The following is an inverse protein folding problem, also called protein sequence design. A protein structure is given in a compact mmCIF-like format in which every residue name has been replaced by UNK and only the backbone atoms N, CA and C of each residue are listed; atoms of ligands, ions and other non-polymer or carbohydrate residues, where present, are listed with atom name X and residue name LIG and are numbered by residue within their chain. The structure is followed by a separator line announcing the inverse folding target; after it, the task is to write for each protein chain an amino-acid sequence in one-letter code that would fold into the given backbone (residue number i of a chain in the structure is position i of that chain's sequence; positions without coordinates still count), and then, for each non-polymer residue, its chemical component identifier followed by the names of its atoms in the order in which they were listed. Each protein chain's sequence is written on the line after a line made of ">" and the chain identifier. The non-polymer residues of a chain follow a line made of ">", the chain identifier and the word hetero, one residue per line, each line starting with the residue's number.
data_IF_894324621263
#
_entry.id   IF_894324621263
#
_cell.length_a   1.000
_cell.length_b   1.000
_cell.length_c   1.000
_cell.angle_alpha   90.00
_cell.angle_beta   90.00
_cell.angle_gamma   90.00
#
_symmetry.space_group_name_H-M   'P 1'
#
loop_
_entity.id
_entity.type
_entity.pdbx_description
1 polymer ?
#
# COMPACT_ATOMS: atom_id res chain seq x y z
N UNK A 1 9.99 -4.06 24.21
CA UNK A 1 10.02 -2.69 23.84
C UNK A 1 10.26 -2.56 22.04
N UNK A 2 9.00 -1.87 21.51
CA UNK A 2 9.27 -1.95 19.94
C UNK A 2 10.27 -0.44 19.75
N UNK A 3 10.66 -0.98 18.84
CA UNK A 3 11.64 0.27 18.43
C UNK A 3 10.60 1.48 17.65
N UNK A 4 10.87 2.55 18.28
CA UNK A 4 10.11 3.71 17.84
C UNK A 4 10.95 4.37 16.53
N UNK A 5 12.07 4.32 16.73
CA UNK A 5 12.67 4.78 15.12
C UNK A 5 12.48 3.96 13.87
N UNK A 6 12.44 2.56 14.20
CA UNK A 6 11.80 1.33 13.14
C UNK A 6 10.99 2.01 12.67
N UNK A 7 9.77 1.86 13.54
CA UNK A 7 7.99 2.07 13.27
C UNK A 7 8.37 3.28 12.48
N UNK A 8 8.46 4.40 12.89
CA UNK A 8 8.64 6.18 12.07
C UNK A 8 9.05 5.58 11.04
N UNK A 9 9.90 5.11 10.57
CA UNK A 9 10.47 5.24 9.38
C UNK A 9 9.88 3.99 8.85
N UNK A 10 9.43 3.17 8.48
CA UNK A 10 8.10 2.41 8.01
C UNK A 10 7.02 3.46 7.79
N UNK A 11 6.50 3.62 8.90
CA UNK A 11 5.04 4.51 8.89
C UNK A 11 5.79 5.77 7.56
N UNK A 12 6.51 6.06 7.01
CA UNK A 12 6.95 7.49 6.39
C UNK A 12 6.83 8.64 6.74
N UNK A 13 7.41 8.64 8.75
CA UNK A 13 6.58 9.58 9.49
C UNK A 13 7.73 9.85 10.23
N UNK A 14 7.87 12.01 10.59
CA UNK A 14 8.79 11.89 12.15
C UNK A 14 8.89 10.79 12.78
N UNK A 15 8.93 10.52 14.29
CA UNK A 15 9.68 10.05 15.36
C UNK A 15 9.16 11.29 16.08
N UNK A 16 8.96 12.50 16.14
CA UNK A 16 7.59 13.15 16.96
C UNK A 16 6.29 13.10 16.26
N UNK A 17 6.09 13.15 15.05
CA UNK A 17 4.63 12.84 14.81
C UNK A 17 4.30 11.46 15.07
N UNK A 18 5.07 10.35 15.48
CA UNK A 18 4.86 9.13 16.15
C UNK A 18 4.16 9.50 17.73
N UNK A 19 5.07 10.14 17.79
CA UNK A 19 4.88 10.14 19.45
C UNK A 19 3.54 10.97 19.63
N UNK A 20 3.35 12.06 18.85
CA UNK A 20 1.76 12.62 18.68
C UNK A 20 0.91 11.56 18.48
N UNK A 21 0.68 10.63 18.05
CA UNK A 21 -0.10 10.04 17.47
C UNK A 21 0.00 8.95 18.70
N UNK A 22 0.89 8.63 18.99
CA UNK A 22 0.81 8.07 20.40
C UNK A 22 0.00 8.50 21.63
N UNK A 23 0.61 9.53 21.82
CA UNK A 23 0.00 10.26 22.67
C UNK A 23 -1.67 10.88 22.50
N UNK A 24 -1.72 11.05 21.71
CA UNK A 24 -3.12 11.05 20.85
C UNK A 24 -4.26 9.56 21.01
N UNK A 25 -3.50 8.71 20.94
CA UNK A 25 -4.47 7.44 21.13
C UNK A 25 -4.25 6.78 22.21
N UNK A 26 -3.21 7.43 23.11
CA UNK A 26 -3.50 7.15 24.81
C UNK A 26 -4.05 7.91 25.20
N UNK A 27 -4.43 9.11 24.74
CA UNK A 27 -5.70 10.33 25.50
C UNK A 27 -7.37 9.33 25.01
N UNK A 28 -7.62 9.17 23.76
CA UNK A 28 -8.65 8.43 23.12
C UNK A 28 -8.89 7.62 24.20
N UNK A 29 -7.86 6.75 24.72
CA UNK A 29 -8.38 5.36 25.80
C UNK A 29 -8.32 5.84 27.00
N UNK A 30 -8.65 7.15 27.54
CA UNK A 30 -8.59 7.58 29.08
C UNK A 30 -7.37 7.46 29.54
N UNK A 31 -5.95 6.99 29.04
CA UNK A 31 -4.95 6.72 30.06
C UNK A 31 -4.62 5.14 30.25
N UNK A 32 -5.67 4.48 29.76
CA UNK A 32 -5.83 3.01 30.17
C UNK A 32 -4.51 2.40 29.63
N UNK A 33 -4.30 2.58 28.59
CA UNK A 33 -3.28 1.50 27.62
C UNK A 33 -1.94 2.31 27.74
N UNK A 34 -0.86 1.28 27.77
CA UNK A 34 0.41 1.99 27.24
C UNK A 34 0.96 2.60 25.68
N UNK A 35 2.31 2.97 26.10
CA UNK A 35 2.70 3.32 25.03
C UNK A 35 3.41 1.76 23.70
N UNK A 36 3.65 0.94 24.06
CA UNK A 36 3.33 -0.33 22.80
C UNK A 36 2.14 -0.73 22.32
N UNK A 37 0.82 -0.72 23.26
CA UNK A 37 -0.61 -1.01 23.21
C UNK A 37 -0.91 0.35 22.21
N UNK A 38 -0.60 1.44 22.23
CA UNK A 38 -0.84 2.20 21.37
C UNK A 38 -0.30 2.80 20.14
N UNK A 39 0.80 1.86 19.86
CA UNK A 39 1.69 1.38 18.46
C UNK A 39 0.64 0.73 17.66
N UNK A 40 0.67 -0.71 18.75
CA UNK A 40 -0.15 -1.39 17.82
C UNK A 40 -1.44 -1.22 17.59
N UNK A 41 -2.36 -0.14 18.23
CA UNK A 41 -3.49 0.42 17.69
C UNK A 41 -3.07 1.62 16.76
N UNK A 42 -2.24 1.68 16.62
CA UNK A 42 -2.10 2.99 15.14
C UNK A 42 -1.22 1.76 13.77
N UNK A 43 -0.93 0.48 14.20
CA UNK A 43 0.05 0.02 13.19
C UNK A 43 -1.41 -0.90 12.68
N UNK A 44 -2.19 -1.60 13.73
CA UNK A 44 -3.67 -1.93 12.80
C UNK A 44 -4.88 -0.91 12.33
N UNK A 45 -4.59 0.23 12.89
CA UNK A 45 -5.35 1.29 12.15
C UNK A 45 -4.89 1.76 10.69
N UNK A 46 -3.60 1.31 10.30
CA UNK A 46 -2.97 1.18 9.01
C UNK A 46 -3.13 0.08 8.73
N UNK A 47 -3.59 -1.24 8.74
CA UNK A 47 -3.92 -2.43 8.40
C UNK A 47 -2.51 -2.99 8.33
N UNK A 48 -1.50 -3.20 9.58
CA UNK A 48 -0.41 -3.43 9.78
C UNK A 48 -0.08 -3.76 11.18
N UNK A 49 0.33 -5.44 10.86
CA UNK A 49 0.95 -6.09 12.04
C UNK A 49 2.37 -5.55 12.60
N UNK A 50 2.66 -6.04 13.89
CA UNK A 50 4.50 -6.09 14.26
C UNK A 50 5.13 -7.14 13.10
N UNK A 51 4.57 -7.87 12.72
CA UNK A 51 5.20 -9.17 11.73
C UNK A 51 5.47 -8.56 10.68
N UNK A 52 4.19 -7.74 9.62
CA UNK A 52 4.31 -7.11 8.97
C UNK A 52 5.07 -5.85 8.40
N UNK A 53 5.94 -5.78 9.60
CA UNK A 53 7.26 -4.79 9.56
C UNK A 53 7.90 -5.37 9.32
N UNK A 54 8.49 -6.78 9.38
CA UNK A 54 9.84 -7.46 8.50
C UNK A 54 9.17 -7.98 7.46
N UNK A 55 7.91 -8.53 7.16
CA UNK A 55 7.88 -8.94 5.80
C UNK A 55 6.49 -8.60 4.96
N UNK A 56 6.50 -7.14 5.05
CA UNK A 56 5.65 -6.40 3.95
C UNK A 56 4.98 -7.47 2.89
N UNK A 57 3.68 -7.31 2.96
CA UNK A 57 3.26 -7.76 0.85
C UNK A 57 2.84 -6.40 0.51
N UNK A 58 2.23 -7.03 -0.46
CA UNK A 58 1.39 -5.94 -1.43
C UNK A 58 -0.07 -5.38 -0.98
N UNK A 59 -0.79 -6.37 -0.41
CA UNK A 59 -1.93 -5.95 0.36
C UNK A 59 -1.62 -5.06 1.72
N UNK A 60 -0.55 -4.93 2.58
CA UNK A 60 -0.09 -3.80 3.37
C UNK A 60 0.54 -2.52 2.93
N UNK A 61 0.63 -2.57 1.57
CA UNK A 61 0.86 -1.49 1.34
C UNK A 61 -0.14 0.07 1.19
N UNK A 62 0.53 1.43 1.61
CA UNK A 62 -0.64 2.12 1.66
C UNK A 62 0.11 3.63 1.45
N UNK A 63 0.02 4.50 1.02
CA UNK A 63 0.27 5.72 0.28
C UNK A 63 1.03 6.45 1.17
N UNK A 64 2.41 6.65 1.26
CA UNK A 64 3.64 7.25 1.92
C UNK A 64 4.11 5.92 2.48
N UNK A 65 4.03 4.98 2.54
CA UNK A 65 4.78 3.64 3.43
C UNK A 65 6.30 3.70 2.78
N UNK A 66 7.31 3.61 3.63
CA UNK A 66 8.25 3.62 3.14
C UNK A 66 8.86 2.02 3.57
N UNK A 67 8.94 1.30 2.11
CA UNK A 67 8.99 -0.27 2.47
C UNK A 67 10.57 -0.05 2.47
N UNK A 68 11.01 -1.05 3.41
CA UNK A 68 12.29 -1.61 3.27
C UNK A 68 12.69 -2.87 2.26
N UNK A 69 12.06 -3.59 2.61
CA UNK A 69 12.35 -4.81 1.66
C UNK A 69 10.68 -5.33 1.16
N UNK A 70 10.32 -5.81 0.18
CA UNK A 70 9.43 -6.42 -0.15
C UNK A 70 10.04 -7.41 -1.55
N UNK A 71 9.05 -8.53 -1.08
CA UNK A 71 9.16 -9.35 -2.57
C UNK A 71 8.70 -9.57 -3.65
N UNK A 72 8.74 -9.62 -5.00
CA UNK A 72 7.45 -9.59 -5.60
C UNK A 72 8.48 -10.61 -7.42
N UNK A 73 7.22 -10.64 -7.63
CA UNK A 73 7.60 -11.27 -8.98
C UNK A 73 7.47 -10.25 -10.24
N UNK A 74 7.97 -10.27 -11.13
CA UNK A 74 7.59 -9.61 -12.16
C UNK A 74 6.23 -10.01 -13.27
N UNK A 75 5.12 -9.54 -13.14
CA UNK A 75 4.57 -10.15 -14.56
C UNK A 75 4.80 -9.39 -15.87
N UNK A 76 4.48 -8.06 -15.98
CA UNK A 76 4.67 -7.56 -17.43
C UNK A 76 5.47 -5.89 -16.81
N UNK A 77 6.45 -5.95 -18.59
CA UNK A 77 6.79 -4.51 -18.59
C UNK A 77 5.39 -3.73 -19.23
N UNK A 78 5.29 -2.61 -18.32
CA UNK A 78 4.34 -1.21 -19.18
C UNK A 78 4.64 -0.37 -19.72
N UNK A 79 5.89 0.03 -19.42
CA UNK A 79 6.36 1.24 -19.76
C UNK A 79 7.70 1.47 -19.76
N UNK A 80 8.58 1.70 -21.17
CA UNK A 80 10.19 1.57 -20.92
C UNK A 80 10.36 2.78 -22.17
N UNK A 81 11.26 3.28 -21.41
CA UNK A 81 12.15 5.08 -21.39
C UNK A 81 13.00 5.40 -21.18
N UNK A 82 13.96 6.16 -21.46
CA UNK A 82 15.70 6.07 -21.11
C UNK A 82 15.69 6.19 -19.72
N UNK A 83 15.36 6.56 -18.89
CA UNK A 83 15.54 6.49 -17.21
C UNK A 83 14.33 6.13 -16.36
N UNK A 84 13.51 5.52 -17.17
CA UNK A 84 12.47 5.03 -16.75
C UNK A 84 11.76 3.93 -16.88
N UNK A 85 11.34 2.94 -16.32
CA UNK A 85 10.59 1.37 -16.47
C UNK A 85 9.80 1.31 -15.72
N UNK A 86 8.62 1.54 -16.18
CA UNK A 86 7.20 0.55 -14.98
C UNK A 86 7.20 -0.64 -15.63
N UNK A 87 6.76 -1.37 -14.46
CA UNK A 87 6.43 -3.00 -14.29
C UNK A 87 5.16 -2.99 -13.55
N UNK A 88 4.19 -4.03 -14.33
CA UNK A 88 3.49 -4.93 -12.88
C UNK A 88 4.30 -5.93 -12.67
N UNK A 89 4.19 -5.48 -11.20
CA UNK A 89 4.71 -6.64 -9.91
C UNK A 89 3.99 -7.02 -8.77
N UNK A 90 4.24 -8.31 -8.49
CA UNK A 90 3.00 -8.32 -7.26
C UNK A 90 3.35 -9.60 -6.27
N UNK A 91 2.76 -9.89 -5.82
CA UNK A 91 2.62 -11.25 -4.86
C UNK A 91 1.56 -12.05 -4.68
N UNK A 92 1.03 -12.45 -3.79
CA UNK A 92 0.21 -13.28 -3.84
C UNK A 92 -0.96 -12.80 -3.08
N UNK A 93 -1.03 -11.72 -3.01
CA UNK A 93 -2.03 -10.52 -2.39
C UNK A 93 -2.69 -9.84 -3.02
N UNK A 94 -1.57 -9.60 -4.16
CA UNK A 94 -2.01 -8.69 -5.36
C UNK A 94 -1.04 -7.81 -6.15
N UNK A 95 -0.93 -7.17 -7.42
CA UNK A 95 -0.85 -6.37 -7.88
C UNK A 95 -0.01 -5.07 -7.94
N UNK A 96 0.55 -4.67 -8.12
CA UNK A 96 1.01 -3.14 -7.95
C UNK A 96 1.69 -2.56 -9.63
N UNK A 97 1.84 -1.43 -9.77
CA UNK A 97 3.50 -1.06 -10.37
C UNK A 97 4.48 -0.31 -9.51
N UNK A 98 5.58 -1.14 -10.36
CA UNK A 98 6.81 -0.75 -9.83
C UNK A 98 7.51 0.09 -10.55
N UNK A 99 7.41 1.35 -10.09
CA UNK A 99 8.30 2.36 -11.12
C UNK A 99 9.77 2.61 -10.48
N UNK A 100 10.34 2.56 -11.71
CA UNK A 100 12.42 2.58 -11.74
C UNK A 100 12.37 3.77 -12.31
N UNK A 101 12.82 5.04 -11.37
CA UNK A 101 13.32 6.14 -12.69
C UNK A 101 15.03 6.13 -12.03
N UNK A 102 15.95 5.56 -13.17
CA UNK A 102 17.35 5.56 -12.98
C UNK A 102 17.99 5.31 -14.68
N UNK A 103 18.65 6.14 -15.00
CA UNK A 103 19.24 5.62 -16.19
C UNK A 103 20.12 4.74 -16.03
N UNK A 104 20.48 3.86 -15.05
CA UNK A 104 21.19 2.64 -14.74
C UNK A 104 20.52 0.89 -15.50
N UNK A 105 18.88 1.53 -15.09
CA UNK A 105 18.52 0.33 -15.46
C UNK A 105 18.08 -0.84 -16.28
N UNK A 106 18.61 -0.28 -17.18
CA UNK A 106 19.07 -0.74 -18.76
C UNK A 106 20.53 -2.26 -18.44
N UNK A 107 21.36 -1.64 -17.17
CA UNK A 107 22.61 -2.63 -17.21
C UNK A 107 22.04 -3.98 -16.46
N UNK A 108 20.81 -3.78 -15.85
CA UNK A 108 19.80 -5.05 -15.35
C UNK A 108 18.76 -5.23 -16.02
N UNK A 109 18.48 -5.37 -16.96
CA UNK A 109 17.47 -5.71 -17.96
C UNK A 109 17.50 -6.82 -17.80
N UNK A 110 18.34 -7.76 -17.62
CA UNK A 110 17.93 -9.58 -17.35
C UNK A 110 17.31 -9.32 -16.43
N UNK A 111 17.04 -8.69 -15.07
CA UNK A 111 16.53 -8.55 -13.42
C UNK A 111 15.44 -8.07 -13.84
N UNK A 112 15.10 -7.44 -15.12
CA UNK A 112 13.60 -7.30 -14.83
C UNK A 112 12.84 -7.75 -16.22
N UNK A 113 13.08 -8.98 -16.15
CA UNK A 113 12.24 -9.61 -17.49
C UNK A 113 10.59 -10.31 -16.19
N UNK A 114 10.23 -10.48 -17.32
CA UNK A 114 8.52 -11.15 -17.09
C UNK A 114 9.00 -12.52 -16.66
N UNK A 115 8.49 -12.84 -15.16
CA UNK A 115 8.50 -13.83 -14.53
C UNK A 115 9.96 -14.29 -13.37
N UNK A 116 10.36 -12.72 -13.63
CA UNK A 116 11.41 -12.81 -12.69
C UNK A 116 11.07 -12.55 -11.62
N UNK A 117 11.48 -13.20 -10.48
CA UNK A 117 11.14 -13.19 -8.78
C UNK A 117 12.04 -12.50 -8.50
N UNK A 118 12.15 -10.65 -7.59
CA UNK A 118 12.89 -9.52 -7.32
C UNK A 118 12.34 -9.62 -5.81
N UNK A 119 13.82 -8.86 -5.42
CA UNK A 119 13.73 -8.28 -4.00
C UNK A 119 14.03 -6.48 -4.10
N UNK A 120 12.78 -6.12 -4.05
CA UNK A 120 13.06 -4.21 -3.78
C UNK A 120 13.20 -3.61 -2.62
N UNK A 121 14.16 -2.67 -2.56
CA UNK A 121 15.15 -2.72 -1.50
C UNK A 121 14.52 -0.65 -1.13
N UNK A 122 14.15 -0.25 -0.19
CA UNK A 122 13.91 1.18 -0.05
C UNK A 122 12.86 1.54 -0.63
N UNK A 123 11.91 0.97 -0.65
CA UNK A 123 11.11 1.81 -1.70
C UNK A 123 9.74 3.08 -1.32
N UNK A 124 9.47 3.70 -1.63
CA UNK A 124 7.96 4.69 -1.36
C UNK A 124 6.60 4.38 -2.02
N UNK A 125 5.80 4.22 -1.46
CA UNK A 125 4.47 3.46 -2.15
C UNK A 125 3.80 4.94 -2.63
N UNK A 126 3.45 4.60 -3.54
CA UNK A 126 2.54 6.27 -4.57
C UNK A 126 1.02 5.91 -4.74
N UNK A 127 0.19 6.55 -4.79
CA UNK A 127 -1.12 6.48 -5.00
C UNK A 127 -1.24 6.81 -6.79
N UNK A 128 -0.67 6.24 -7.30
CA UNK A 128 -0.95 6.58 -9.04
C UNK A 128 -1.93 5.99 -9.39
N UNK A 129 -3.55 5.96 -9.48
CA UNK A 129 -4.27 5.13 -9.48
C UNK A 129 -4.64 3.50 -9.17
N UNK A 130 -3.34 3.20 -9.89
CA UNK A 130 -3.03 1.76 -8.46
C UNK A 130 -2.18 2.55 -7.80
N UNK A 131 -1.90 1.34 -6.45
CA UNK A 131 -0.64 1.45 -6.01
C UNK A 131 0.21 1.31 -6.31
N UNK A 132 1.84 1.85 -6.32
CA UNK A 132 2.94 2.04 -7.02
C UNK A 132 4.16 1.93 -5.85
N UNK A 133 5.08 1.08 -6.07
CA UNK A 133 6.51 1.36 -5.19
C UNK A 133 7.35 2.30 -6.49
N UNK A 134 7.47 3.25 -5.83
CA UNK A 134 9.13 3.79 -6.73
C UNK A 134 10.30 3.82 -5.85
N UNK A 135 11.18 3.20 -6.78
CA UNK A 135 12.39 3.71 -6.49
C UNK A 135 13.39 4.65 -7.50
N UNK A 136 14.82 5.12 -7.13
CA UNK A 136 15.27 5.63 -7.75
C UNK A 136 16.85 5.35 -8.04
N UNK A 137 16.89 4.12 -7.92
CA UNK A 137 18.55 3.35 -7.46
C UNK A 137 18.06 2.25 -7.79
N UNK A 138 18.37 1.68 -9.34
CA UNK A 138 17.88 -0.10 -9.42
C UNK A 138 18.89 -0.80 -8.70
N UNK A 139 20.54 -0.43 -8.02
CA UNK A 139 21.13 -1.35 -6.80
C UNK A 139 19.99 -1.69 -5.95
N UNK A 140 18.86 -1.44 -5.31
CA UNK A 140 18.30 -1.81 -4.43
C UNK A 140 17.13 -2.81 -5.06
N UNK A 141 17.36 -3.49 -6.34
CA UNK A 141 17.15 -4.45 -6.85
C UNK A 141 17.56 -5.94 -6.77
N UNK A 142 17.39 -6.84 -6.42
CA UNK A 142 18.09 -8.03 -6.23
C UNK A 142 16.94 -9.43 -6.79
N UNK A 143 17.80 -10.31 -7.27
CA UNK A 143 16.87 -11.70 -7.83
C UNK A 143 16.77 -11.93 -6.79
N UNK A 144 15.98 -13.01 -6.52
CA UNK A 144 15.94 -14.05 -5.96
C UNK A 144 15.18 -15.55 -6.01
N UNK A 145 15.65 -16.64 -5.58
CA UNK A 145 15.11 -17.92 -6.02
C UNK A 145 14.07 -18.52 -5.56
N UNK A 146 13.38 -17.69 -4.80
CA UNK A 146 12.15 -17.98 -3.35
C UNK A 146 10.84 -17.99 -4.73
N UNK A 147 10.24 -18.89 -5.16
CA UNK A 147 8.66 -18.76 -6.02
C UNK A 147 8.06 -18.14 -5.15
N UNK A 148 6.95 -17.15 -6.53
CA UNK A 148 6.27 -16.26 -5.81
C UNK A 148 4.61 -16.11 -6.75
N UNK A 149 3.95 -16.53 -6.40
CA UNK A 149 2.43 -17.31 -6.46
C UNK A 149 2.02 -15.41 -6.97
N UNK A 150 1.39 -14.95 -8.15
CA UNK A 150 0.76 -14.00 -8.20
C UNK A 150 -0.91 -13.99 -8.26
N UNK A 151 -1.13 -13.00 -7.60
CA UNK A 151 -2.50 -12.39 -7.40
C UNK A 151 -2.67 -11.85 -9.17
N UNK A 152 -4.20 -11.54 -9.72
CA UNK A 152 -4.25 -11.27 -11.07
C UNK A 152 -4.51 -9.69 -10.72
N UNK A 153 -5.20 -9.48 -9.64
CA UNK A 153 -5.72 -8.16 -9.08
C UNK A 153 -5.23 -7.26 -8.63
N UNK A 154 -5.06 -5.70 -9.70
CA UNK A 154 -4.45 -4.65 -9.38
C UNK A 154 -4.90 -4.37 -7.57
N UNK A 155 -4.34 -3.98 -6.94
CA UNK A 155 -4.42 -2.93 -5.64
C UNK A 155 -5.10 -1.41 -5.56
N UNK A 156 -5.72 -1.02 -4.71
CA UNK A 156 -5.78 0.05 -5.36
C UNK A 156 -6.38 1.04 -3.79
N UNK A 157 -6.14 2.35 -3.80
CA UNK A 157 -6.08 3.15 -2.71
C UNK A 157 -7.03 4.38 -3.32
N UNK A 158 -8.11 4.73 -1.85
CA UNK A 158 -8.77 5.81 -2.17
C UNK A 158 -9.42 6.63 -1.22
N UNK A 159 -9.91 7.49 -1.24
CA UNK A 159 -10.62 8.60 -0.29
C UNK A 159 -11.70 8.38 -0.99
N UNK A 160 -12.86 8.14 -0.45
CA UNK A 160 -14.31 7.83 -1.27
C UNK A 160 -15.43 8.96 0.00
N UNK A 161 -16.65 9.10 -0.47
CA UNK A 161 -17.61 9.46 0.19
C UNK A 161 -18.85 9.41 -0.63
N UNK A 162 -19.61 9.05 0.42
CA UNK A 162 -21.11 8.39 -0.34
C UNK A 162 -21.76 9.17 -0.95
N UNK A 163 -21.90 9.30 -2.35
CA UNK A 163 -23.08 10.36 -3.24
C UNK A 163 -24.41 9.61 -2.69
N UNK A 164 -24.72 8.79 -3.14
CA UNK A 164 -26.28 7.67 -3.36
C UNK A 164 -25.97 6.47 -3.38
N UNK A 165 -27.30 6.48 -2.07
CA UNK A 165 -27.21 5.02 -2.08
C UNK A 165 -28.49 3.99 -3.10
N UNK A 166 -27.94 3.29 -3.51
CA UNK A 166 -29.24 1.96 -4.37
C UNK A 166 -29.63 1.10 -3.50
N UNK A 167 -30.43 0.43 -4.06
CA UNK A 167 -31.05 -1.20 -3.65
C UNK A 167 -30.00 -1.95 -2.97
N UNK A 168 -28.93 -2.36 -4.09
CA UNK A 168 -27.73 -2.92 -3.72
C UNK A 168 -26.28 -2.51 -3.86
N UNK A 169 -26.42 -1.50 -4.28
CA UNK A 169 -25.08 0.10 -4.31
C UNK A 169 -25.31 1.08 -3.93
N UNK A 170 -23.28 1.43 -3.35
CA UNK A 170 -23.54 3.17 -2.93
C UNK A 170 -23.04 3.23 -4.36
N UNK A 171 -22.76 4.23 -4.78
CA UNK A 171 -22.51 5.09 -5.89
C UNK A 171 -21.62 6.27 -4.89
N UNK A 172 -20.31 5.96 -4.88
CA UNK A 172 -19.54 6.89 -4.19
C UNK A 172 -18.73 7.72 -5.71
N UNK A 173 -18.12 8.89 -4.83
CA UNK A 173 -17.42 10.05 -5.41
C UNK A 173 -16.01 9.65 -4.69
N UNK A 174 -14.58 9.53 -5.73
CA UNK A 174 -13.62 9.39 -5.11
C UNK A 174 -12.74 10.65 -5.46
N UNK A 175 -11.88 10.71 -4.48
CA UNK A 175 -10.67 12.37 -4.61
C UNK A 175 -9.94 12.57 -5.76
N UNK A 176 -10.19 11.70 -7.02
CA UNK A 176 -9.93 12.34 -8.05
C UNK A 176 -11.47 12.43 -8.93
N UNK A 177 -12.49 12.99 -8.54
CA UNK A 177 -13.93 13.00 -9.01
C UNK A 177 -14.05 11.81 -9.65
N UNK A 178 -13.87 10.23 -9.54
CA UNK A 178 -14.20 9.40 -10.75
C UNK A 178 -15.59 8.81 -9.29
N UNK A 179 -16.35 8.47 -10.57
CA UNK A 179 -17.85 7.76 -9.55
C UNK A 179 -17.10 5.83 -9.36
N UNK A 180 -17.46 5.29 -8.48
CA UNK A 180 -17.76 4.24 -8.36
C UNK A 180 -18.53 3.33 -8.06
N UNK A 181 -19.02 2.33 -7.76
CA UNK A 181 -20.48 1.68 -8.01
C UNK A 181 -19.61 0.52 -6.52
N UNK A 182 -19.56 0.20 -5.82
CA UNK A 182 -19.66 -0.36 -4.50
C UNK A 182 -20.52 -1.35 -4.04
N UNK A 183 -20.40 -2.69 -3.73
CA UNK A 183 -21.75 -3.39 -3.50
C UNK A 183 -21.94 -3.22 -1.87
N UNK A 184 -23.31 -3.11 -1.76
CA UNK A 184 -23.73 -2.80 -0.22
C UNK A 184 -23.34 -4.11 0.43
N UNK A 185 -21.81 -4.30 0.66
CA UNK A 185 -21.77 -5.20 2.13
C UNK A 185 -21.31 -4.34 3.48
N UNK A 186 -21.17 -3.41 3.65
CA UNK A 186 -20.92 -2.34 4.70
C UNK A 186 -21.89 -0.98 4.34
N UNK A 187 -22.06 -0.76 5.81
CA UNK A 187 -22.63 0.37 5.81
C UNK A 187 -22.01 1.61 5.67
N UNK A 188 -22.33 2.35 4.92
CA UNK A 188 -21.93 4.04 5.01
C UNK A 188 -22.65 5.25 5.13
N UNK A 189 -21.90 6.08 5.83
CA UNK A 189 -22.72 6.94 6.38
C UNK A 189 -22.68 8.43 5.14
N UNK A 190 -23.65 8.99 5.02
CA UNK A 190 -24.08 10.32 4.03
C UNK A 190 -22.93 11.14 4.57
N UNK A 191 -22.28 11.75 4.04
CA UNK A 191 -21.55 12.82 3.91
C UNK A 191 -19.87 12.75 4.81
N UNK A 192 -19.80 11.24 4.99
CA UNK A 192 -18.48 10.75 6.06
C UNK A 192 -17.46 10.55 5.17
N UNK A 193 -16.22 10.91 5.06
CA UNK A 193 -14.88 10.43 3.91
C UNK A 193 -14.77 8.98 4.44
N UNK A 194 -14.35 8.28 3.75
CA UNK A 194 -13.79 6.77 3.91
C UNK A 194 -12.68 6.70 3.36
N UNK A 195 -11.38 6.02 3.81
CA UNK A 195 -10.70 5.30 2.91
C UNK A 195 -11.03 3.74 2.53
N UNK A 196 -10.94 3.50 1.25
CA UNK A 196 -10.68 1.83 0.87
C UNK A 196 -9.66 1.78 0.37
N UNK A 197 -9.43 0.36 0.73
CA UNK A 197 -8.59 -0.29 -0.39
C UNK A 197 -9.40 -1.30 -0.94
N UNK A 198 -8.98 -1.86 -2.18
CA UNK A 198 -9.43 -2.64 -3.26
C UNK A 198 -8.97 -3.10 -4.21
N UNK A 199 -9.32 -4.54 -4.42
CA UNK A 199 -8.73 -4.97 -5.61
C UNK A 199 -9.84 -4.35 -6.91
N UNK A 200 -8.59 -4.21 -8.41
CA UNK A 200 -9.61 -3.32 -9.30
C UNK A 200 -10.14 -4.07 -9.91
N UNK A 201 -11.27 -4.91 -9.84
CA UNK A 201 -11.70 -6.07 -10.43
C UNK A 201 -13.34 -5.64 -10.69
N UNK A 202 -14.08 -6.45 -11.42
CA UNK A 202 -15.38 -5.38 -11.62
C UNK A 202 -16.09 -7.19 -11.49
N UNK A 203 -17.26 -6.95 -9.97
CA UNK A 203 -17.07 -6.23 -9.29
C UNK A 203 -16.24 -5.56 -8.87
N UNK A 204 -16.02 -4.45 -7.85
CA UNK A 204 -15.29 -4.24 -6.84
C UNK A 204 -14.95 -4.95 -5.45
N UNK A 205 -13.83 -5.30 -5.01
CA UNK A 205 -13.72 -6.35 -4.02
C UNK A 205 -12.85 -5.33 -2.84
N UNK A 206 -13.53 -5.27 -1.60
CA UNK A 206 -12.85 -4.27 -0.91
C UNK A 206 -11.86 -4.90 -0.37
N UNK A 207 -11.40 -4.86 0.19
CA UNK A 207 -9.73 -5.38 1.11
C UNK A 207 -9.64 -4.36 2.60
N UNK A 208 -10.37 -2.89 2.29
CA UNK A 208 -10.12 -2.53 3.77
C UNK A 208 -10.82 -1.34 3.24
N UNK A 209 -11.31 -0.87 4.20
CA UNK A 209 -12.58 0.23 4.51
C UNK A 209 -12.09 0.92 6.10
N UNK A 210 -12.38 2.11 5.84
CA UNK A 210 -11.47 3.24 7.32
C UNK A 210 -12.54 4.03 7.17
N UNK A 211 -13.10 4.50 7.85
CA UNK A 211 -13.57 6.17 8.46
C UNK A 211 -12.64 7.13 8.82
N UNK A 212 -11.99 8.26 7.91
CA UNK A 212 -12.18 9.38 8.76
C UNK A 212 -12.81 10.14 9.54
#
# INVERSE_FOLDING_TARGET
>A
MIDKNYVSSILGISKTKLQELINEKIKQYKNLIDEETAILLILKERGLTLEDLYNIKVKNLYPGLKVREIKLKINKILIKKDNLIILEAGDETGLIKLIIKDYKWKRKENLLKENINIKVKNGVVLNNFVLSIFINNIDLIEKIDEDINLNQNYISYRHIRLLKERENNYIVLTDNFNVLYLEKNIQLEYNKTYTIKFYNKRPIEIIELKSY
#
